data_IF_014282425295
#
_entry.id   IF_014282425295
#
_cell.length_a   1.000
_cell.length_b   1.000
_cell.length_c   1.000
_cell.angle_alpha   90.00
_cell.angle_beta   90.00
_cell.angle_gamma   90.00
#
_symmetry.space_group_name_H-M   'P 1'
#
loop_
_entity.id
_entity.type
_entity.pdbx_description
1 polymer ?
#
# COMPACT_ATOMS: atom_id res chain seq x y z
N UNK A 1 -17.95 12.18 4.50
CA UNK A 1 -16.74 12.23 3.50
C UNK A 1 -15.67 13.80 3.48
N UNK A 2 -15.26 13.79 5.05
CA UNK A 2 -14.30 15.34 5.01
C UNK A 2 -12.56 14.79 5.02
N UNK A 3 -12.69 13.68 5.40
CA UNK A 3 -11.14 13.42 5.68
C UNK A 3 -10.22 12.84 4.58
N UNK A 4 -10.86 12.69 3.37
CA UNK A 4 -10.34 12.43 1.67
C UNK A 4 -9.84 13.97 1.53
N UNK A 5 -10.59 14.90 1.42
CA UNK A 5 -10.21 16.59 1.25
C UNK A 5 -9.34 16.91 1.84
N UNK A 6 -8.89 16.45 3.57
CA UNK A 6 -7.81 17.32 4.26
C UNK A 6 -6.80 16.64 4.17
N UNK A 7 -6.76 15.04 3.69
CA UNK A 7 -5.63 14.64 3.59
C UNK A 7 -5.16 14.57 1.98
N UNK A 8 -6.24 15.05 1.19
CA UNK A 8 -5.07 15.74 0.08
C UNK A 8 -5.05 16.91 0.03
N UNK A 9 -5.12 17.86 0.52
CA UNK A 9 -4.68 19.43 1.21
C UNK A 9 -3.62 19.05 1.81
N UNK A 10 -3.62 18.40 2.76
CA UNK A 10 -2.17 17.92 3.82
C UNK A 10 -0.87 17.05 2.83
N UNK A 11 -1.36 15.85 2.00
CA UNK A 11 -0.60 15.67 0.68
C UNK A 11 0.08 17.05 0.02
N UNK A 12 -0.60 17.79 -0.35
CA UNK A 12 -0.12 18.79 -1.27
C UNK A 12 0.85 20.03 -0.39
N UNK A 13 0.25 20.15 0.65
CA UNK A 13 1.63 20.89 1.61
C UNK A 13 2.82 19.86 1.37
N UNK A 14 3.14 18.73 2.18
CA UNK A 14 4.06 17.96 2.13
C UNK A 14 4.61 17.41 0.59
N UNK A 15 3.98 17.48 -0.29
CA UNK A 15 4.86 17.57 -1.35
C UNK A 15 5.58 19.14 -1.80
N UNK A 16 4.61 19.93 -1.21
CA UNK A 16 5.73 21.52 -1.66
C UNK A 16 6.39 21.55 -0.54
N UNK A 17 6.78 20.85 0.47
CA UNK A 17 7.97 21.22 1.22
C UNK A 17 8.60 19.74 1.03
N UNK A 18 8.54 18.89 0.19
CA UNK A 18 9.59 17.86 -0.14
C UNK A 18 9.96 17.09 0.78
N UNK A 19 8.90 16.78 1.56
CA UNK A 19 9.03 15.44 2.46
C UNK A 19 7.96 14.36 2.15
N UNK A 20 8.66 13.73 1.33
CA UNK A 20 7.88 12.20 0.75
C UNK A 20 7.44 10.67 1.65
N UNK A 21 8.27 11.06 2.21
CA UNK A 21 7.79 10.04 3.42
C UNK A 21 6.63 10.17 4.06
N UNK A 22 5.95 11.74 4.62
CA UNK A 22 5.25 12.11 5.29
C UNK A 22 4.20 11.90 3.93
N UNK A 23 4.53 12.76 3.00
CA UNK A 23 3.22 12.48 2.19
C UNK A 23 3.11 11.30 1.40
N UNK A 24 3.59 10.17 1.46
CA UNK A 24 3.10 8.64 1.50
C UNK A 24 2.47 8.25 2.55
N UNK A 25 2.50 8.47 3.82
CA UNK A 25 2.09 8.12 4.72
C UNK A 25 0.36 8.79 4.92
N UNK A 26 0.70 9.85 4.34
CA UNK A 26 -0.72 10.19 4.29
C UNK A 26 -2.03 10.04 2.97
N UNK A 27 -0.85 9.48 1.94
CA UNK A 27 -1.13 8.44 0.89
C UNK A 27 -2.08 7.35 1.00
N UNK A 28 -1.35 6.57 2.22
CA UNK A 28 -1.53 5.02 2.75
C UNK A 28 -2.95 5.55 3.74
N UNK A 29 -2.87 6.81 4.33
CA UNK A 29 -4.04 6.86 4.86
C UNK A 29 -5.15 7.40 4.27
N UNK A 30 -5.00 8.30 3.25
CA UNK A 30 -6.06 8.16 2.03
C UNK A 30 -7.05 7.05 1.26
N UNK A 31 -5.87 5.86 1.14
CA UNK A 31 -6.06 4.92 0.56
C UNK A 31 -7.20 4.03 1.64
N UNK A 32 -6.84 3.85 2.92
CA UNK A 32 -7.78 3.43 3.67
C UNK A 32 -8.76 4.01 3.81
N UNK A 33 -9.24 4.91 3.74
CA UNK A 33 -10.64 5.82 3.45
C UNK A 33 -11.12 5.07 2.32
N UNK A 34 -11.11 5.30 1.61
CA UNK A 34 -11.20 5.26 -0.07
C UNK A 34 -11.75 3.47 0.55
N UNK A 35 -10.80 2.53 0.93
CA UNK A 35 -10.77 1.12 0.99
C UNK A 35 -12.81 1.11 2.37
N UNK A 36 -12.57 1.65 3.43
CA UNK A 36 -13.50 1.76 4.83
C UNK A 36 -14.78 2.49 3.59
N UNK A 37 -14.53 3.47 2.58
CA UNK A 37 -15.90 3.88 1.41
C UNK A 37 -16.35 3.25 0.73
N UNK A 38 -16.19 2.28 0.42
CA UNK A 38 -16.12 0.94 -0.56
C UNK A 38 -15.72 1.42 -1.98
N UNK A 39 -14.70 2.37 -2.01
CA UNK A 39 -14.15 2.82 -3.71
C UNK A 39 -12.74 2.06 -3.77
N UNK A 40 -13.61 0.36 -3.60
CA UNK A 40 -11.93 0.06 -3.79
C UNK A 40 -11.05 0.19 -5.01
N UNK A 41 -11.11 0.76 -6.23
CA UNK A 41 -10.78 1.35 -7.74
C UNK A 41 -9.66 2.40 -7.09
N UNK A 42 -10.30 3.71 -6.58
CA UNK A 42 -9.29 4.06 -6.35
C UNK A 42 -8.74 4.20 -4.62
N UNK A 43 -8.62 3.42 -3.68
CA UNK A 43 -7.60 2.81 -2.86
C UNK A 43 -6.63 1.76 -3.67
N UNK A 44 -6.96 1.14 -4.51
CA UNK A 44 -6.00 0.22 -5.94
C UNK A 44 -5.08 1.15 -6.14
N UNK A 45 -5.86 2.01 -6.85
CA UNK A 45 -4.91 3.34 -7.78
C UNK A 45 -3.77 4.03 -6.88
N UNK A 46 -4.66 4.37 -5.92
CA UNK A 46 -3.80 5.42 -4.42
C UNK A 46 -2.93 4.16 -4.24
N UNK A 47 -2.86 3.36 -3.98
CA UNK A 47 -1.80 2.23 -2.97
C UNK A 47 -1.18 1.89 -3.89
N UNK A 48 -1.32 1.48 -4.91
CA UNK A 48 -0.25 0.95 -6.45
C UNK A 48 1.06 2.02 -6.44
N UNK A 49 0.68 3.49 -6.06
CA UNK A 49 1.57 4.04 -6.34
C UNK A 49 2.66 4.37 -5.19
N UNK A 50 2.31 3.89 -3.86
CA UNK A 50 3.00 3.86 -2.62
C UNK A 50 3.76 2.63 -2.48
N UNK A 51 3.15 1.71 -2.79
CA UNK A 51 3.55 0.01 -3.22
C UNK A 51 5.34 0.34 -3.55
N UNK A 52 5.26 0.59 -4.67
CA UNK A 52 6.42 1.27 -5.92
C UNK A 52 7.50 1.94 -5.07
N UNK A 53 7.24 2.95 -4.21
CA UNK A 53 7.95 3.51 -3.79
C UNK A 53 8.65 2.97 -2.22
N UNK A 54 7.90 2.04 -1.59
CA UNK A 54 8.01 1.45 -0.70
C UNK A 54 8.92 0.47 -1.12
N UNK A 55 8.86 -0.72 -2.16
CA UNK A 55 10.19 -1.41 -2.76
C UNK A 55 11.47 -0.81 -3.07
N UNK A 56 11.56 0.13 -3.80
CA UNK A 56 12.59 0.63 -4.18
C UNK A 56 13.23 0.87 -2.77
N UNK A 57 12.57 1.25 -2.09
CA UNK A 57 13.33 1.98 -0.82
C UNK A 57 13.63 0.90 0.39
N UNK A 58 13.18 -0.30 -0.34
CA UNK A 58 12.76 -2.03 0.56
C UNK A 58 12.49 -1.65 2.22
N UNK A 59 10.87 -0.88 1.97
CA UNK A 59 10.39 -0.82 3.76
C UNK A 59 9.29 -1.80 3.58
N UNK A 60 10.15 -2.69 3.74
CA UNK A 60 9.37 -4.16 4.02
C UNK A 60 8.15 -4.74 4.58
N UNK A 61 8.17 -3.83 5.94
CA UNK A 61 6.92 -4.02 7.21
C UNK A 61 5.47 -3.33 6.34
N UNK A 62 6.28 -2.01 6.19
CA UNK A 62 5.13 -1.46 5.18
C UNK A 62 4.55 -1.25 4.17
N UNK A 63 5.57 -1.79 3.29
CA UNK A 63 5.21 -2.63 2.10
C UNK A 63 3.99 -4.02 2.26
N UNK A 64 4.09 -4.66 3.33
CA UNK A 64 3.46 -6.10 3.70
C UNK A 64 2.20 -5.62 4.06
N UNK A 65 2.15 -4.43 4.83
CA UNK A 65 0.75 -3.84 5.23
C UNK A 65 0.11 -3.60 3.85
N UNK A 66 0.51 -2.34 3.05
CA UNK A 66 -0.16 -1.78 1.59
C UNK A 66 -0.69 -2.82 0.93
N UNK A 67 -0.03 -3.51 0.90
CA UNK A 67 -0.17 -5.27 0.14
C UNK A 67 -1.20 -6.17 0.45
N UNK A 68 -1.62 -6.23 1.72
CA UNK A 68 -2.88 -6.84 2.58
C UNK A 68 -4.00 -6.07 1.86
N UNK A 69 -4.01 -4.53 2.39
CA UNK A 69 -5.30 -3.61 1.71
C UNK A 69 -5.37 -4.15 0.73
N UNK A 70 -4.59 -3.85 -0.31
CA UNK A 70 -4.14 -3.67 -1.74
C UNK A 70 -4.86 -4.96 -2.42
N UNK A 71 -5.11 -6.53 -1.71
CA UNK A 71 -4.91 -7.32 -2.50
C UNK A 71 -6.56 -7.65 -1.71
N UNK A 72 -7.06 -7.17 -0.72
CA UNK A 72 -8.50 -6.99 -0.79
C UNK A 72 -9.24 -6.45 -1.05
N UNK A 73 -8.63 -4.86 -1.81
CA UNK A 73 -9.80 -4.12 -2.84
C UNK A 73 -9.75 -5.13 -3.83
N UNK A 74 -8.57 -5.74 -4.62
CA UNK A 74 -8.56 -6.25 -5.89
C UNK A 74 -9.39 -7.33 -6.18
N UNK A 75 -9.51 -8.37 -4.62
CA UNK A 75 -10.67 -9.04 -4.30
C UNK A 75 -11.71 -8.65 -4.82
N UNK A 76 -12.42 -7.45 -3.85
CA UNK A 76 -13.44 -7.22 -4.19
C UNK A 76 -14.01 -6.26 -5.29
N UNK A 77 -13.10 -5.88 -6.10
CA UNK A 77 -13.27 -5.33 -7.15
C UNK A 77 -13.34 -6.31 -8.55
N UNK A 78 -13.26 -7.59 -8.02
CA UNK A 78 -13.02 -8.78 -9.17
C UNK A 78 -12.03 -8.94 -9.57
N UNK A 79 -10.64 -8.11 -9.64
CA UNK A 79 -9.41 -8.14 -10.40
C UNK A 79 -8.55 -9.35 -10.54
N UNK A 80 -9.01 -10.14 -10.88
CA UNK A 80 -7.91 -11.50 -11.02
C UNK A 80 -6.37 -11.71 -10.81
N UNK A 81 -5.90 -10.68 -11.74
CA UNK A 81 -4.83 -10.37 -12.47
C UNK A 81 -3.94 -9.83 -11.13
N UNK A 82 -4.63 -8.46 -10.61
CA UNK A 82 -3.99 -8.02 -9.34
C UNK A 82 -3.45 -8.87 -8.31
N UNK A 83 -5.05 -9.15 -7.86
CA UNK A 83 -5.41 -10.60 -6.75
C UNK A 83 -4.29 -11.56 -6.79
N UNK A 84 -3.62 -11.93 -7.75
CA UNK A 84 -2.97 -12.69 -7.92
C UNK A 84 -1.37 -12.14 -7.92
N UNK A 85 -1.04 -11.31 -8.85
CA UNK A 85 0.46 -10.63 -8.62
C UNK A 85 0.41 -10.44 -6.92
N UNK A 86 -0.45 -9.79 -6.31
CA UNK A 86 -0.32 -9.50 -4.96
C UNK A 86 -0.41 -10.31 -3.93
N UNK A 87 -0.58 -11.46 -4.18
CA UNK A 87 -0.81 -12.76 -3.05
C UNK A 87 0.52 -13.52 -3.40
N UNK A 88 1.18 -13.44 -4.94
CA UNK A 88 2.53 -14.18 -5.28
C UNK A 88 4.19 -13.60 -4.60
N UNK A 89 3.60 -12.37 -4.16
CA UNK A 89 4.82 -11.28 -4.17
C UNK A 89 4.27 -11.49 -2.19
N UNK A 90 3.63 -11.72 -1.52
CA UNK A 90 3.33 -11.27 0.07
C UNK A 90 3.67 -13.01 0.08
N UNK A 91 3.49 -14.17 -0.54
CA UNK A 91 4.29 -15.48 -0.38
C UNK A 91 5.68 -15.46 -0.50
N UNK A 92 5.69 -15.26 -1.80
CA UNK A 92 7.42 -15.15 -1.99
C UNK A 92 8.31 -14.57 -0.74
N UNK A 93 7.69 -13.07 -0.17
CA UNK A 93 8.29 -12.74 1.16
C UNK A 93 8.39 -13.36 1.94
N UNK A 94 7.56 -14.12 2.44
CA UNK A 94 7.06 -15.22 3.76
C UNK A 94 7.79 -16.14 3.67
N UNK A 95 8.41 -16.40 2.68
CA UNK A 95 8.86 -17.83 2.67
C UNK A 95 10.38 -17.14 2.52
N UNK A 96 11.31 -15.95 1.92
CA UNK A 96 12.31 -15.57 2.03
C UNK A 96 12.98 -15.15 3.51
N UNK A 97 11.41 -14.64 4.15
CA UNK A 97 12.21 -14.36 5.79
C UNK A 97 12.14 -16.00 6.65
N UNK A 98 11.27 -16.35 6.54
CA UNK A 98 11.57 -18.26 6.95
C UNK A 98 12.09 -18.91 6.54
N UNK A 99 13.39 -18.63 5.52
CA UNK A 99 14.31 -19.26 4.89
C UNK A 99 15.63 -18.74 6.01
N UNK A 100 15.43 -17.55 6.17
CA UNK A 100 16.65 -16.45 6.55
C UNK A 100 16.26 -16.57 8.30
N UNK A 101 15.08 -17.12 8.40
CA UNK A 101 15.26 -17.70 10.00
C UNK A 101 15.88 -18.98 10.07
N UNK A 102 15.53 -20.39 9.36
CA UNK A 102 16.19 -21.17 9.31
C UNK A 102 18.16 -21.17 9.15
N UNK A 103 18.06 -20.10 8.28
CA UNK A 103 20.01 -20.17 8.53
C UNK A 103 20.54 -19.72 9.31
N UNK A 104 19.48 -18.98 10.33
CA UNK A 104 20.72 -18.16 11.52
C UNK A 104 20.38 -18.54 12.47
N UNK A 105 19.89 -19.98 13.04
CA UNK A 105 19.43 -20.81 14.11
C UNK A 105 19.84 -21.93 13.55
#
# INVERSE_FOLDING_TARGET
WVIIPLLSSAVAQFKKYKSPRMKRYLMVQMGEEYYHARDYSKALLLLGKVTWDYRREKWWSLLTSVLITSLRCAYLVGNVEEYITLSLELTGRCILENAAYHLNN
#
